data_IF_670706255695
#
_entry.id   IF_670706255695
#
_cell.length_a   1.000
_cell.length_b   1.000
_cell.length_c   1.000
_cell.angle_alpha   90.00
_cell.angle_beta   90.00
_cell.angle_gamma   90.00
#
_symmetry.space_group_name_H-M   'P 1'
#
loop_
_entity.id
_entity.type
_entity.pdbx_description
1 polymer ?
#
# COMPACT_ATOMS: atom_id res chain seq x y z
N UNK A 1 10.20 4.38 11.04
CA UNK A 1 9.89 5.38 9.74
C UNK A 1 8.94 6.19 10.44
N UNK A 2 9.63 7.49 9.99
CA UNK A 2 8.52 8.95 10.88
C UNK A 2 6.67 8.90 9.76
N UNK A 3 5.80 9.13 10.74
CA UNK A 3 5.22 9.73 10.02
C UNK A 3 5.21 10.15 8.34
N UNK A 4 5.61 11.32 8.15
CA UNK A 4 6.06 11.64 7.14
C UNK A 4 6.17 10.51 5.90
N UNK A 5 7.19 9.90 6.15
CA UNK A 5 7.86 8.58 5.67
C UNK A 5 7.01 7.74 5.27
N UNK A 6 6.15 7.64 6.75
CA UNK A 6 4.81 6.28 6.46
C UNK A 6 4.21 6.70 4.90
N UNK A 7 4.10 8.32 5.34
CA UNK A 7 2.38 8.55 4.22
C UNK A 7 3.27 8.17 2.96
N UNK A 8 4.23 8.80 2.81
CA UNK A 8 4.87 8.77 1.56
C UNK A 8 4.84 7.43 1.32
N UNK A 9 5.15 6.36 1.70
CA UNK A 9 5.32 5.03 1.12
C UNK A 9 4.11 4.46 0.85
N UNK A 10 2.58 4.62 1.52
CA UNK A 10 1.63 4.58 1.50
C UNK A 10 0.91 5.21 0.05
N UNK A 11 1.36 6.54 0.03
CA UNK A 11 0.84 6.93 -1.49
C UNK A 11 1.66 6.46 -2.57
N UNK A 12 3.06 6.01 -2.70
CA UNK A 12 3.90 5.16 -3.44
C UNK A 12 2.88 3.67 -3.88
N UNK A 13 2.67 3.08 -2.72
CA UNK A 13 1.98 1.97 -3.05
C UNK A 13 0.95 1.98 -3.54
N UNK A 14 0.22 2.87 -3.08
CA UNK A 14 -1.44 2.98 -3.64
C UNK A 14 -1.72 3.78 -5.23
N UNK A 15 -0.36 4.58 -5.70
CA UNK A 15 -0.04 4.26 -7.15
C UNK A 15 0.49 3.62 -7.88
N UNK A 16 1.27 2.61 -7.46
CA UNK A 16 1.65 1.40 -8.17
C UNK A 16 0.80 0.08 -8.17
N UNK A 17 -0.21 0.14 -6.99
CA UNK A 17 -1.10 -0.94 -7.09
C UNK A 17 -2.21 0.06 -8.46
N UNK A 18 -2.34 1.06 -8.20
CA UNK A 18 -3.72 1.52 -9.25
C UNK A 18 -2.80 1.69 -10.58
N UNK A 19 -1.66 1.44 -11.00
CA UNK A 19 -1.50 1.18 -11.87
C UNK A 19 -1.05 0.03 -12.69
N UNK A 20 -0.86 -0.84 -11.47
CA UNK A 20 -0.71 -2.40 -12.15
C UNK A 20 -2.17 -2.78 -12.23
N UNK A 21 -3.04 -2.45 -11.63
CA UNK A 21 -4.55 -2.85 -11.67
C UNK A 21 -5.05 -3.01 -12.93
N UNK A 22 -4.49 -1.99 -13.18
CA UNK A 22 -4.83 -1.21 -14.96
C UNK A 22 -4.59 -2.18 -16.03
N UNK A 23 -3.61 -3.01 -15.63
CA UNK A 23 -2.99 -4.17 -16.28
C UNK A 23 -3.19 -5.61 -16.31
N UNK A 24 -3.58 -5.67 -15.18
CA UNK A 24 -3.25 -7.12 -14.29
C UNK A 24 -4.59 -7.60 -13.90
N UNK A 25 -5.40 -8.58 -13.77
CA UNK A 25 -6.41 -8.83 -12.72
C UNK A 25 -5.87 -8.68 -11.23
N UNK A 26 -6.27 -8.03 -10.21
CA UNK A 26 -7.14 -8.16 -8.83
C UNK A 26 -6.74 -9.58 -8.40
N UNK A 27 -6.52 -10.59 -8.71
CA UNK A 27 -6.53 -11.81 -8.32
C UNK A 27 -4.95 -11.90 -8.27
N UNK A 28 -4.65 -11.52 -9.23
CA UNK A 28 -2.83 -11.53 -9.79
C UNK A 28 -2.12 -12.21 -8.39
N UNK A 29 -1.00 -12.37 -8.19
CA UNK A 29 0.27 -12.24 -7.19
C UNK A 29 0.83 -11.23 -6.57
N UNK A 30 1.00 -10.32 -7.99
CA UNK A 30 1.55 -9.18 -8.24
C UNK A 30 0.45 -8.18 -7.16
N UNK A 31 -0.81 -7.80 -7.80
CA UNK A 31 -2.02 -7.06 -6.60
C UNK A 31 -1.79 -7.26 -5.44
N UNK A 32 -2.33 -8.76 -5.29
CA UNK A 32 -2.28 -9.26 -4.14
C UNK A 32 -0.78 -8.82 -2.87
N UNK A 33 0.12 -8.80 -3.45
CA UNK A 33 1.45 -8.81 -2.79
C UNK A 33 1.11 -7.47 -2.37
N UNK A 34 1.07 -6.63 -3.22
CA UNK A 34 1.06 -5.12 -3.24
C UNK A 34 -0.27 -4.66 -2.34
N UNK A 35 -1.42 -5.47 -2.16
CA UNK A 35 -2.73 -4.84 -1.14
C UNK A 35 -2.01 -5.52 -0.04
N UNK A 36 -1.50 -6.75 0.10
CA UNK A 36 -1.29 -6.59 0.95
C UNK A 36 0.15 -5.92 1.92
N UNK A 37 0.61 -5.71 1.49
CA UNK A 37 1.94 -4.44 1.80
C UNK A 37 1.21 -3.36 2.11
N UNK A 38 0.29 -2.44 1.11
CA UNK A 38 -0.37 -1.37 1.61
C UNK A 38 -1.36 -1.54 3.35
N UNK A 39 -1.98 -2.46 3.23
CA UNK A 39 -2.55 -3.07 4.08
C UNK A 39 -1.65 -2.94 5.80
N UNK A 40 -0.57 -3.29 5.90
CA UNK A 40 0.50 -3.31 6.62
C UNK A 40 0.76 -1.99 6.82
N UNK A 41 1.32 -1.16 5.78
CA UNK A 41 1.47 0.17 6.24
C UNK A 41 0.40 0.98 6.46
N UNK A 42 -1.48 0.90 5.62
CA UNK A 42 -1.98 1.72 6.49
C UNK A 42 -2.41 1.23 8.25
N UNK A 43 -2.33 -0.09 8.53
CA UNK A 43 -2.31 -0.51 10.10
C UNK A 43 -1.13 -0.01 10.79
N UNK A 44 0.21 0.01 10.58
CA UNK A 44 1.12 1.21 10.63
C UNK A 44 0.87 2.58 11.31
N UNK A 45 0.19 3.13 10.46
CA UNK A 45 -0.73 4.09 10.54
C UNK A 45 -1.61 4.81 11.29
N UNK A 46 -2.43 3.54 11.23
CA UNK A 46 -3.36 3.67 12.67
C UNK A 46 -2.40 3.83 14.21
N UNK A 47 -2.23 2.66 14.30
CA UNK A 47 -1.25 2.99 15.80
C UNK A 47 -0.50 3.86 16.13
N UNK A 48 -0.32 4.41 15.13
CA UNK A 48 0.42 6.03 15.70
C UNK A 48 -0.43 7.25 15.96
N UNK A 49 -2.09 6.71 16.19
CA UNK A 49 -2.77 7.75 16.81
C UNK A 49 -3.56 6.87 17.69
N UNK A 50 -3.46 5.92 17.71
CA UNK A 50 -3.99 4.63 19.73
C UNK A 50 -2.72 4.65 20.40
#
# INVERSE_FOLDING_TARGET
MNKKELIGEIELMRSMMTRAAAHEPLTSPEIQHMSHRLDQLLNQYERLFQ
#
